data_IF_839844341595
#
_entry.id   IF_839844341595
#
_cell.length_a   1.000
_cell.length_b   1.000
_cell.length_c   1.000
_cell.angle_alpha   90.00
_cell.angle_beta   90.00
_cell.angle_gamma   90.00
#
_symmetry.space_group_name_H-M   'P 1'
#
loop_
_entity.id
_entity.type
_entity.pdbx_description
1 polymer ?
#
# COMPACT_ATOMS: atom_id res chain seq x y z
N UNK A 1 57.46 -19.60 5.62
CA UNK A 1 56.00 -19.14 4.74
C UNK A 1 56.13 -17.60 5.17
N UNK A 2 55.78 -16.80 3.80
CA UNK A 2 55.32 -15.60 4.40
C UNK A 2 53.31 -15.09 4.88
N UNK A 3 53.96 -15.30 5.97
CA UNK A 3 52.18 -15.26 6.73
C UNK A 3 52.38 -13.34 7.35
N UNK A 4 53.02 -12.28 7.09
CA UNK A 4 53.00 -11.11 6.82
C UNK A 4 51.88 -10.42 5.93
N UNK A 5 51.88 -10.72 4.99
CA UNK A 5 50.91 -9.85 3.74
C UNK A 5 49.49 -11.30 4.09
N UNK A 6 48.92 -11.77 4.54
CA UNK A 6 48.12 -12.59 4.83
C UNK A 6 47.02 -11.91 5.33
N UNK A 7 45.69 -11.89 4.85
CA UNK A 7 44.66 -11.42 5.03
C UNK A 7 44.06 -12.09 6.39
N UNK A 8 42.74 -12.27 6.85
CA UNK A 8 42.03 -12.66 7.78
C UNK A 8 41.54 -14.00 7.14
N UNK A 9 41.23 -13.81 6.04
CA UNK A 9 40.75 -15.15 5.51
C UNK A 9 41.45 -16.14 5.38
N UNK A 10 42.87 -15.64 4.42
CA UNK A 10 43.60 -16.39 4.40
C UNK A 10 44.42 -17.09 5.42
N UNK A 11 44.34 -16.17 6.83
CA UNK A 11 44.95 -16.87 8.16
C UNK A 11 43.91 -17.99 8.63
N UNK A 12 42.60 -17.84 8.11
CA UNK A 12 41.82 -18.73 8.85
C UNK A 12 41.61 -20.01 7.63
N UNK A 13 42.22 -20.30 6.87
CA UNK A 13 42.06 -21.07 5.71
C UNK A 13 43.26 -22.38 6.06
N UNK A 14 44.10 -21.41 6.11
CA UNK A 14 45.80 -22.03 7.02
C UNK A 14 45.36 -22.96 8.02
N UNK A 15 44.52 -22.42 8.94
CA UNK A 15 44.08 -22.98 10.10
C UNK A 15 43.05 -24.10 10.26
N UNK A 16 42.30 -23.97 9.21
CA UNK A 16 41.51 -25.71 8.83
C UNK A 16 41.98 -26.38 8.00
N UNK A 17 43.39 -26.16 7.16
CA UNK A 17 43.73 -27.22 6.37
C UNK A 17 44.05 -27.99 7.35
N UNK A 18 43.28 -29.46 6.76
CA UNK A 18 44.20 -31.09 6.96
C UNK A 18 45.38 -31.14 7.43
N UNK A 19 45.54 -31.58 8.27
CA UNK A 19 47.13 -31.42 8.64
C UNK A 19 47.62 -30.41 9.76
N UNK A 20 47.02 -29.17 9.85
CA UNK A 20 47.42 -28.09 10.79
C UNK A 20 47.05 -28.81 12.16
N UNK A 21 45.73 -29.49 12.34
CA UNK A 21 45.44 -29.93 13.96
C UNK A 21 46.71 -31.52 14.00
N UNK A 22 47.42 -31.52 13.05
CA UNK A 22 48.07 -33.04 13.75
C UNK A 22 49.60 -32.55 14.64
N UNK A 23 49.91 -33.42 15.05
CA UNK A 23 50.92 -33.07 16.32
C UNK A 23 52.16 -32.96 15.24
N UNK A 24 53.00 -31.90 16.07
CA UNK A 24 54.23 -31.96 15.43
C UNK A 24 54.94 -32.86 14.94
N UNK A 25 55.07 -34.33 15.02
CA UNK A 25 55.97 -35.15 15.09
C UNK A 25 55.32 -35.73 13.59
N UNK A 26 53.96 -34.82 12.86
CA UNK A 26 53.31 -35.53 11.32
C UNK A 26 52.65 -34.63 10.57
N UNK A 27 52.54 -33.39 11.09
CA UNK A 27 52.05 -32.65 10.72
C UNK A 27 52.97 -31.11 9.83
N UNK A 28 52.39 -30.61 8.40
CA UNK A 28 52.69 -30.01 7.77
C UNK A 28 53.17 -28.91 7.82
N UNK A 29 53.16 -28.36 9.32
CA UNK A 29 53.70 -26.94 10.00
C UNK A 29 54.41 -26.70 11.42
N UNK A 30 55.60 -26.60 11.12
CA UNK A 30 56.30 -26.69 12.55
C UNK A 30 55.14 -25.67 13.45
N UNK A 31 56.22 -26.18 14.98
CA UNK A 31 55.29 -25.73 16.00
C UNK A 31 55.83 -24.26 15.71
N UNK A 32 56.59 -23.39 15.36
CA UNK A 32 56.67 -21.66 15.43
C UNK A 32 55.72 -21.16 14.35
N UNK A 33 55.31 -21.58 13.56
CA UNK A 33 54.87 -21.10 12.03
C UNK A 33 53.28 -21.26 12.64
N UNK A 34 52.57 -22.00 13.13
CA UNK A 34 51.33 -21.98 14.05
C UNK A 34 51.04 -20.78 14.59
N UNK A 35 51.94 -20.98 15.57
CA UNK A 35 51.87 -19.55 16.72
C UNK A 35 52.12 -18.06 16.28
N UNK A 36 52.85 -18.24 14.95
CA UNK A 36 52.84 -16.61 14.23
C UNK A 36 51.44 -16.42 13.16
N UNK A 37 51.07 -17.59 12.83
CA UNK A 37 49.58 -17.65 12.48
C UNK A 37 48.84 -17.24 13.17
N UNK A 38 48.55 -18.03 14.87
CA UNK A 38 47.78 -17.67 15.82
C UNK A 38 47.50 -16.29 16.00
N UNK A 39 49.03 -15.72 16.20
CA UNK A 39 49.30 -14.04 16.72
C UNK A 39 48.51 -13.40 15.97
N UNK A 40 49.24 -13.71 14.15
CA UNK A 40 49.05 -12.75 13.61
C UNK A 40 47.01 -13.04 13.46
N UNK A 41 46.41 -13.96 13.87
CA UNK A 41 45.04 -13.66 13.60
C UNK A 41 44.39 -12.98 14.88
N UNK A 42 44.87 -13.00 16.23
CA UNK A 42 44.80 -12.08 17.33
C UNK A 42 45.26 -10.50 16.78
N UNK A 43 45.58 -10.69 16.15
CA UNK A 43 46.05 -9.18 15.27
C UNK A 43 45.09 -8.76 14.87
N UNK A 44 44.82 -8.80 13.88
CA UNK A 44 43.82 -8.36 12.62
C UNK A 44 42.64 -8.93 12.80
N UNK A 45 42.12 -10.57 12.88
CA UNK A 45 40.91 -10.83 12.71
C UNK A 45 39.46 -10.96 13.44
N UNK A 46 38.44 -10.88 12.56
CA UNK A 46 37.03 -10.74 13.60
C UNK A 46 36.39 -11.30 14.10
N UNK A 47 34.93 -11.35 14.63
CA UNK A 47 34.53 -12.05 15.09
C UNK A 47 34.45 -13.63 14.64
N UNK A 48 34.78 -13.48 13.32
CA UNK A 48 34.44 -14.57 12.26
C UNK A 48 36.03 -16.01 13.10
N UNK A 49 37.14 -15.57 13.03
CA UNK A 49 38.40 -16.19 13.82
C UNK A 49 37.97 -16.49 14.78
N UNK A 50 36.88 -16.34 16.18
CA UNK A 50 36.68 -16.86 17.40
C UNK A 50 37.10 -18.34 17.32
N UNK A 51 35.78 -18.65 16.49
CA UNK A 51 34.94 -20.28 16.61
C UNK A 51 36.52 -20.93 16.25
N UNK A 52 37.17 -20.81 15.35
CA UNK A 52 38.41 -21.32 14.99
C UNK A 52 39.50 -21.25 15.57
N UNK A 53 39.61 -20.47 16.40
CA UNK A 53 40.77 -20.27 17.38
C UNK A 53 40.15 -20.96 18.70
N UNK A 54 39.11 -21.32 19.13
CA UNK A 54 38.20 -22.19 20.33
C UNK A 54 38.86 -23.49 20.10
N UNK A 55 38.30 -24.43 18.66
CA UNK A 55 38.44 -25.23 17.98
C UNK A 55 40.20 -25.69 18.44
N UNK A 56 41.46 -24.55 17.88
CA UNK A 56 42.62 -25.44 18.59
C UNK A 56 42.76 -24.91 20.01
N UNK A 57 42.23 -23.91 20.68
CA UNK A 57 42.07 -24.42 22.21
C UNK A 57 41.98 -25.98 22.89
N UNK A 58 40.81 -25.91 22.32
CA UNK A 58 40.19 -27.61 22.55
C UNK A 58 41.28 -28.75 22.20
N UNK A 59 41.75 -28.85 20.87
CA UNK A 59 42.85 -29.84 20.42
C UNK A 59 43.97 -30.20 21.17
N UNK A 60 44.40 -28.60 21.38
CA UNK A 60 45.75 -28.62 22.21
C UNK A 60 45.58 -28.72 23.81
N UNK A 61 44.68 -29.02 24.10
CA UNK A 61 44.46 -28.74 26.03
C UNK A 61 44.79 -29.95 26.42
N UNK A 62 45.33 -30.73 25.93
CA UNK A 62 46.24 -31.65 26.84
C UNK A 62 47.47 -32.76 25.92
N UNK A 63 48.71 -31.67 26.41
CA UNK A 63 49.88 -32.94 25.46
C UNK A 63 50.83 -31.50 25.41
N UNK A 64 51.80 -31.85 24.62
CA UNK A 64 52.93 -30.69 24.37
C UNK A 64 52.83 -29.51 23.79
N UNK A 65 51.58 -29.65 23.18
CA UNK A 65 51.02 -28.61 22.42
C UNK A 65 50.49 -27.17 23.33
N UNK A 66 50.58 -27.42 24.63
CA UNK A 66 50.05 -26.12 25.39
C UNK A 66 50.23 -24.80 25.13
N UNK A 67 51.20 -24.23 24.76
CA UNK A 67 51.77 -23.63 24.13
C UNK A 67 50.67 -22.51 22.89
N UNK A 68 50.78 -23.79 21.99
CA UNK A 68 49.91 -23.57 20.94
C UNK A 68 48.10 -22.92 21.58
N UNK A 69 47.76 -23.54 22.48
CA UNK A 69 46.57 -23.58 23.25
C UNK A 69 46.68 -21.83 24.02
N UNK A 70 47.55 -21.61 24.49
CA UNK A 70 47.70 -20.86 25.49
C UNK A 70 47.58 -19.32 24.36
N UNK A 71 48.92 -19.70 23.20
CA UNK A 71 48.55 -18.42 21.89
C UNK A 71 46.76 -18.20 21.43
N UNK A 72 46.35 -19.53 21.00
CA UNK A 72 45.20 -19.33 20.89
C UNK A 72 43.98 -18.22 21.48
N UNK A 73 43.80 -18.97 23.25
CA UNK A 73 43.38 -18.04 23.72
C UNK A 73 43.72 -16.56 24.63
N UNK A 74 44.97 -16.24 24.11
CA UNK A 74 45.59 -14.95 24.41
C UNK A 74 45.07 -14.17 22.79
N UNK A 75 44.89 -14.89 21.68
CA UNK A 75 44.24 -14.34 20.17
C UNK A 75 42.76 -14.09 20.67
N UNK A 76 41.82 -14.94 21.41
CA UNK A 76 40.64 -14.52 21.59
C UNK A 76 40.67 -13.25 22.49
N UNK A 77 40.99 -13.63 23.39
CA UNK A 77 41.05 -12.05 24.19
C UNK A 77 41.30 -11.14 23.97
N UNK A 78 42.15 -10.81 22.99
CA UNK A 78 42.44 -9.75 22.46
C UNK A 78 42.15 -9.79 21.00
N UNK A 79 41.27 -10.44 20.19
CA UNK A 79 39.73 -9.94 19.28
C UNK A 79 38.50 -9.44 19.77
N UNK A 80 38.28 -10.25 20.85
CA UNK A 80 37.30 -10.08 22.43
C UNK A 80 37.09 -8.44 22.61
N UNK A 81 38.57 -8.45 22.95
CA UNK A 81 38.50 -6.94 24.13
C UNK A 81 38.72 -5.67 22.46
N UNK A 82 39.06 -5.96 21.57
CA UNK A 82 38.59 -5.04 20.39
C UNK A 82 37.46 -4.65 19.89
N UNK A 83 36.80 -6.21 19.84
CA UNK A 83 35.05 -5.95 19.50
C UNK A 83 34.37 -5.10 20.69
N UNK A 84 34.88 -5.26 21.38
CA UNK A 84 34.02 -4.41 22.85
C UNK A 84 34.03 -3.15 22.08
N UNK A 85 35.64 -2.64 22.76
CA UNK A 85 36.31 -1.21 22.51
C UNK A 85 35.44 -0.99 21.02
N UNK A 86 35.31 -1.00 19.79
CA UNK A 86 34.45 -0.70 19.19
C UNK A 86 33.01 -0.62 18.62
N UNK A 87 32.48 -1.36 19.57
CA UNK A 87 31.35 -1.64 20.41
C UNK A 87 30.35 -0.39 20.97
N UNK A 88 31.66 0.41 22.41
CA UNK A 88 31.30 1.51 22.96
C UNK A 88 31.75 2.12 21.95
N UNK A 89 33.11 2.22 21.17
CA UNK A 89 33.04 3.64 20.14
C UNK A 89 31.71 3.94 19.37
N UNK A 90 31.12 3.02 19.09
CA UNK A 90 29.70 3.34 18.27
C UNK A 90 28.79 3.54 19.03
N UNK A 91 28.53 2.79 20.49
CA UNK A 91 27.66 3.42 21.37
C UNK A 91 28.18 4.92 22.06
N UNK A 92 29.03 5.94 21.68
CA UNK A 92 29.46 7.07 22.31
C UNK A 92 28.82 7.60 20.71
N UNK A 93 29.70 7.26 19.73
CA UNK A 93 29.00 7.55 18.82
C UNK A 93 27.18 8.33 18.38
N UNK A 94 26.58 7.30 18.89
CA UNK A 94 25.37 7.65 18.61
C UNK A 94 24.97 8.22 19.49
N UNK A 95 25.53 8.51 20.78
CA UNK A 95 25.16 9.24 21.53
C UNK A 95 25.55 10.55 21.75
N UNK A 96 26.41 10.66 20.95
CA UNK A 96 26.58 12.44 20.46
C UNK A 96 25.60 13.08 19.40
N UNK A 97 25.39 12.27 18.63
CA UNK A 97 24.58 12.09 17.50
C UNK A 97 23.45 12.50 17.56
N UNK A 98 22.67 11.63 18.70
CA UNK A 98 21.44 12.35 19.68
C UNK A 98 21.50 13.21 20.09
N UNK A 99 22.56 13.76 21.04
CA UNK A 99 22.95 14.83 21.64
C UNK A 99 22.65 16.13 20.78
N UNK A 100 23.43 16.33 19.34
CA UNK A 100 23.12 16.77 18.30
C UNK A 100 21.84 17.18 18.22
N UNK A 101 20.96 16.03 17.84
CA UNK A 101 20.10 16.35 17.29
C UNK A 101 19.18 16.98 18.11
N UNK A 102 18.84 16.46 19.39
CA UNK A 102 18.32 17.24 20.18
C UNK A 102 18.46 18.60 20.46
N UNK A 103 19.64 19.05 20.17
CA UNK A 103 19.94 21.06 20.42
C UNK A 103 19.55 21.32 19.12
N UNK A 104 19.71 20.68 17.63
CA UNK A 104 18.76 21.27 16.19
C UNK A 104 17.64 21.23 17.09
N UNK A 105 16.72 20.44 17.32
CA UNK A 105 15.06 20.35 17.70
C UNK A 105 14.85 21.25 18.36
N UNK A 106 15.84 21.47 19.60
CA UNK A 106 15.25 22.71 20.65
C UNK A 106 15.61 24.75 20.09
N UNK A 107 16.82 23.85 18.55
CA UNK A 107 16.74 25.42 18.53
C UNK A 107 15.92 26.06 17.38
N UNK A 108 15.19 24.88 17.31
CA UNK A 108 14.31 25.04 15.81
C UNK A 108 12.99 25.91 16.80
N UNK A 109 12.60 24.70 17.90
CA UNK A 109 11.65 25.59 18.92
C UNK A 109 11.67 26.61 19.78
N UNK A 110 12.96 27.30 19.63
CA UNK A 110 13.20 28.43 20.06
C UNK A 110 13.26 29.63 19.28
N UNK A 111 13.46 29.59 17.81
CA UNK A 111 12.33 30.17 16.96
C UNK A 111 11.80 30.42 16.43
N UNK A 112 11.16 31.40 17.54
CA UNK A 112 9.86 32.17 17.48
C UNK A 112 8.81 31.88 15.89
N UNK A 113 8.20 31.51 15.69
CA UNK A 113 7.35 31.53 14.25
C UNK A 113 6.37 32.79 14.48
N UNK A 114 6.65 33.59 13.37
CA UNK A 114 5.33 34.70 13.23
C UNK A 114 4.23 34.63 13.83
N UNK A 115 3.19 35.00 14.55
CA UNK A 115 2.22 35.17 14.76
C UNK A 115 1.29 35.37 13.75
N UNK A 116 1.02 33.80 12.84
CA UNK A 116 0.07 34.17 11.87
C UNK A 116 -1.25 34.41 12.83
N UNK A 117 -2.13 35.79 13.26
CA UNK A 117 -3.38 35.58 13.62
C UNK A 117 -4.23 34.49 12.73
N UNK A 118 -4.55 33.54 12.83
CA UNK A 118 -5.78 32.93 12.18
C UNK A 118 -6.73 33.58 13.31
N UNK A 119 -7.53 34.41 12.56
CA UNK A 119 -9.27 35.02 12.84
C UNK A 119 -10.14 33.23 12.51
N UNK A 120 -10.59 33.62 13.83
CA UNK A 120 -11.80 32.44 14.34
C UNK A 120 -12.70 32.83 13.14
N UNK A 121 -12.77 32.01 11.84
CA UNK A 121 -14.21 31.57 10.96
C UNK A 121 -14.75 30.78 11.48
N UNK A 122 -15.74 31.67 12.36
CA UNK A 122 -16.94 30.75 12.89
C UNK A 122 -18.44 30.60 12.08
N UNK A 123 -18.22 32.01 10.70
CA UNK A 123 -19.28 32.13 10.48
C UNK A 123 -19.49 31.63 8.96
N UNK A 124 -19.48 30.72 8.38
CA UNK A 124 -20.02 30.25 7.16
C UNK A 124 -20.50 28.60 7.40
N UNK A 125 -21.99 29.07 7.70
CA UNK A 125 -23.10 28.38 7.85
C UNK A 125 -23.22 28.05 6.54
N UNK A 126 -22.80 27.52 5.77
CA UNK A 126 -23.94 26.74 3.93
C UNK A 126 -24.72 26.18 4.88
N UNK A 127 -26.05 26.52 4.44
CA UNK A 127 -27.36 25.58 5.20
C UNK A 127 -27.08 24.15 4.13
N UNK A 128 -26.33 23.31 4.93
CA UNK A 128 -26.59 21.83 4.49
C UNK A 128 -27.61 20.63 4.81
N UNK A 129 -29.20 21.62 5.52
CA UNK A 129 -30.62 20.79 6.30
C UNK A 129 -30.89 20.94 4.79
N UNK A 130 -30.55 19.58 4.23
CA UNK A 130 -31.31 18.70 3.45
C UNK A 130 -31.25 17.59 2.32
N UNK A 131 -30.00 16.94 2.65
CA UNK A 131 -29.69 16.04 1.71
C UNK A 131 -28.64 15.43 2.16
N UNK A 132 -28.84 14.22 3.63
CA UNK A 132 -28.30 13.53 4.43
C UNK A 132 -27.17 12.67 3.26
N UNK A 133 -26.25 13.74 3.05
CA UNK A 133 -25.08 12.56 2.42
C UNK A 133 -23.51 13.26 3.26
N UNK A 134 -22.89 12.28 3.78
CA UNK A 134 -21.78 12.36 4.44
C UNK A 134 -20.66 13.13 3.69
N UNK A 135 -19.78 14.12 3.73
CA UNK A 135 -18.78 14.62 3.57
C UNK A 135 -17.24 13.31 3.21
N UNK A 136 -16.90 13.76 1.82
CA UNK A 136 -15.68 13.02 1.54
C UNK A 136 -14.53 13.03 2.81
N UNK A 137 -13.87 11.70 2.93
CA UNK A 137 -12.46 12.26 3.46
C UNK A 137 -11.81 10.58 3.92
N UNK A 138 -11.21 10.97 4.72
CA UNK A 138 -9.92 10.28 4.62
C UNK A 138 -9.74 9.11 6.00
N UNK A 139 -10.05 7.91 5.93
CA UNK A 139 -9.94 6.99 7.24
C UNK A 139 -8.97 7.07 7.70
N UNK A 140 -8.45 6.69 8.98
CA UNK A 140 -7.49 6.38 9.31
C UNK A 140 -7.47 5.62 10.78
N UNK A 141 -6.79 4.22 10.82
CA UNK A 141 -7.02 3.46 11.20
C UNK A 141 -5.98 2.64 12.24
N UNK A 142 -6.07 2.82 13.19
CA UNK A 142 -4.79 2.24 14.05
C UNK A 142 -5.14 2.10 15.70
N UNK A 143 -4.84 0.97 16.19
CA UNK A 143 -5.21 0.33 17.72
C UNK A 143 -4.56 1.61 18.63
N UNK A 144 -3.37 2.01 18.19
CA UNK A 144 -2.58 3.06 19.49
C UNK A 144 -3.44 4.40 18.53
N UNK A 145 -3.73 4.58 19.95
CA UNK A 145 -3.77 6.37 19.79
C UNK A 145 -3.14 7.52 19.95
N UNK A 146 -2.16 7.17 19.85
CA UNK A 146 -0.67 7.99 20.11
C UNK A 146 -0.82 8.09 17.83
N UNK A 147 -0.45 6.94 17.47
CA UNK A 147 -0.12 6.81 16.47
C UNK A 147 -1.24 7.48 15.36
N UNK A 148 -2.58 7.44 15.65
CA UNK A 148 -3.64 7.65 15.09
C UNK A 148 -3.80 9.32 15.22
N UNK A 149 -3.66 9.77 16.13
CA UNK A 149 -3.56 11.25 16.43
C UNK A 149 -2.45 11.89 15.62
N UNK A 150 -1.62 11.39 15.52
CA UNK A 150 -0.12 11.73 14.64
C UNK A 150 -0.65 11.59 13.18
N UNK A 151 -0.75 10.56 12.81
CA UNK A 151 -1.31 10.41 11.54
C UNK A 151 -2.46 11.59 11.06
N UNK A 152 -3.16 11.42 11.67
CA UNK A 152 -4.76 12.64 11.90
C UNK A 152 -3.86 13.95 11.98
N UNK A 153 -3.00 14.17 12.87
CA UNK A 153 -2.17 15.78 12.67
C UNK A 153 -1.47 16.14 11.33
N UNK A 154 -0.70 15.16 11.00
CA UNK A 154 0.06 15.27 9.61
C UNK A 154 -0.75 15.45 8.77
N UNK A 155 -1.85 14.49 8.24
CA UNK A 155 -2.84 14.65 7.24
C UNK A 155 -3.48 15.89 6.85
N UNK A 156 -4.70 16.21 8.29
CA UNK A 156 -4.87 17.65 8.10
C UNK A 156 -4.79 18.87 8.42
N UNK A 157 -3.15 18.77 7.88
CA UNK A 157 -2.62 20.06 8.28
C UNK A 157 -2.80 20.28 6.03
N UNK A 158 -2.65 19.23 5.32
CA UNK A 158 -2.29 20.05 3.85
C UNK A 158 -3.36 19.20 3.00
N UNK A 159 -4.67 18.29 3.77
CA UNK A 159 -5.98 18.25 2.71
C UNK A 159 -7.17 19.04 3.75
N UNK A 160 -7.67 19.19 2.55
CA UNK A 160 -9.06 19.81 3.27
C UNK A 160 -9.99 18.93 3.15
N UNK A 161 -10.44 17.90 3.72
CA UNK A 161 -10.87 16.48 3.98
C UNK A 161 -11.48 16.42 5.25
N UNK A 162 -12.55 16.02 5.19
CA UNK A 162 -12.46 15.33 6.79
C UNK A 162 -11.82 13.92 7.02
N UNK A 163 -11.37 13.61 7.76
CA UNK A 163 -10.71 12.71 8.38
C UNK A 163 -11.25 12.06 9.69
N UNK A 164 -11.63 10.86 9.27
CA UNK A 164 -12.16 9.49 9.81
C UNK A 164 -11.32 9.21 10.53
N UNK A 165 -11.90 8.66 11.97
CA UNK A 165 -10.75 7.67 12.81
C UNK A 165 -11.38 6.75 13.79
N UNK A 166 -10.77 5.40 13.19
CA UNK A 166 -11.21 4.02 13.68
C UNK A 166 -9.64 3.60 14.52
N UNK A 167 -10.71 3.17 15.67
CA UNK A 167 -9.35 2.26 16.77
C UNK A 167 -9.56 0.94 16.25
N UNK A 168 -10.33 0.58 15.53
CA UNK A 168 -10.45 -1.45 15.34
C UNK A 168 -11.04 -1.40 14.10
N UNK A 169 -11.43 -2.78 13.61
CA UNK A 169 -11.80 -3.28 12.58
C UNK A 169 -13.71 -2.85 12.28
N UNK A 170 -14.13 -3.04 13.31
CA UNK A 170 -15.46 -2.72 13.23
C UNK A 170 -16.16 -1.24 13.68
N UNK A 171 -15.11 -0.24 14.21
CA UNK A 171 -15.34 1.14 14.09
C UNK A 171 -15.11 1.07 12.67
N UNK A 172 -14.04 0.97 11.82
CA UNK A 172 -13.54 1.21 10.44
C UNK A 172 -14.60 0.48 9.33
N UNK A 173 -15.24 -0.53 9.76
CA UNK A 173 -16.52 -1.13 8.69
C UNK A 173 -17.33 0.04 8.95
N UNK A 174 -18.00 0.19 10.19
CA UNK A 174 -19.29 1.25 10.37
C UNK A 174 -18.79 2.19 9.19
N UNK A 175 -17.66 3.39 10.04
CA UNK A 175 -17.15 4.04 8.73
C UNK A 175 -17.56 3.59 7.61
N UNK A 176 -17.02 3.09 6.63
CA UNK A 176 -16.86 2.73 5.33
C UNK A 176 -18.01 2.35 4.92
N UNK A 177 -18.79 1.95 5.59
CA UNK A 177 -20.70 1.86 5.43
C UNK A 177 -21.14 3.23 5.44
N UNK A 178 -21.33 4.02 6.10
CA UNK A 178 -21.93 5.12 6.26
C UNK A 178 -20.87 6.31 5.43
N UNK A 179 -20.09 6.49 5.48
CA UNK A 179 -18.90 7.43 5.20
C UNK A 179 -18.53 7.70 3.61
N UNK A 180 -18.92 8.62 2.97
CA UNK A 180 -17.83 8.44 1.82
C UNK A 180 -16.24 8.52 2.02
N UNK A 181 -15.32 7.54 1.99
CA UNK A 181 -13.95 7.22 1.81
C UNK A 181 -13.56 7.14 1.12
N UNK A 182 -12.59 7.93 0.70
CA UNK A 182 -11.45 8.53 -0.31
C UNK A 182 -10.16 7.66 -0.68
N UNK A 183 -10.04 7.17 0.78
CA UNK A 183 -8.31 7.14 0.74
C UNK A 183 -8.37 6.18 2.49
N UNK A 184 -8.02 5.07 2.22
CA UNK A 184 -7.73 3.95 3.83
C UNK A 184 -6.55 4.03 3.90
N UNK A 185 -6.11 4.80 5.61
CA UNK A 185 -4.39 4.78 5.94
C UNK A 185 -5.02 4.07 7.10
N UNK A 186 -4.18 2.44 7.45
CA UNK A 186 -4.33 1.73 8.44
C UNK A 186 -2.89 0.95 8.63
N UNK A 187 -2.92 0.79 10.31
CA UNK A 187 -2.01 -0.17 10.43
C UNK A 187 -2.67 -1.50 9.91
N UNK A 188 -1.39 -2.72 9.48
CA UNK A 188 -2.08 -4.04 9.47
C UNK A 188 -2.11 -4.58 10.56
N UNK A 189 -1.32 -4.49 11.81
CA UNK A 189 -1.54 -5.04 12.91
C UNK A 189 -2.57 -4.50 14.04
N UNK A 190 -3.74 -4.49 13.90
CA UNK A 190 -4.68 -3.96 14.62
C UNK A 190 -5.50 -5.33 15.75
N UNK A 191 -6.14 -5.47 16.87
CA UNK A 191 -6.24 -6.50 17.62
C UNK A 191 -7.91 -6.56 16.88
N UNK A 192 -8.08 -8.05 16.38
CA UNK A 192 -9.49 -8.25 16.50
C UNK A 192 -10.38 -8.53 17.96
N UNK A 193 -11.45 -7.56 18.54
CA UNK A 193 -11.93 -7.42 19.50
C UNK A 193 -11.59 -7.99 20.63
N UNK A 194 -11.61 -7.58 21.87
CA UNK A 194 -11.50 -8.26 23.16
C UNK A 194 -12.48 -9.97 23.77
N UNK A 195 -13.32 -10.22 22.91
CA UNK A 195 -14.04 -11.27 22.80
C UNK A 195 -13.26 -12.39 22.35
N UNK A 196 -12.80 -12.28 21.54
CA UNK A 196 -11.73 -13.19 20.80
C UNK A 196 -10.19 -13.38 21.69
N UNK A 197 -9.59 -12.25 22.36
CA UNK A 197 -8.93 -12.32 23.27
C UNK A 197 -9.28 -12.92 24.38
N UNK A 198 -10.85 -12.96 25.34
CA UNK A 198 -11.12 -13.28 26.50
C UNK A 198 -11.04 -14.99 25.67
N UNK A 199 -11.96 -15.37 25.11
CA UNK A 199 -12.00 -16.64 24.31
C UNK A 199 -10.81 -17.30 24.17
N UNK A 200 -9.51 -16.74 23.25
CA UNK A 200 -8.14 -17.20 23.62
C UNK A 200 -7.42 -17.23 24.76
N UNK A 201 -7.52 -15.82 25.58
CA UNK A 201 -6.88 -16.87 26.97
C UNK A 201 -7.78 -18.10 27.70
N UNK A 202 -9.07 -18.17 27.72
CA UNK A 202 -9.65 -19.01 28.19
C UNK A 202 -9.46 -20.56 27.53
N UNK A 203 -8.96 -20.32 26.44
CA UNK A 203 -8.75 -21.41 25.80
C UNK A 203 -6.84 -21.96 25.97
N UNK A 204 -6.67 -20.68 26.13
CA UNK A 204 -5.31 -20.86 26.60
C UNK A 204 -4.93 -22.01 27.84
N UNK A 205 -5.36 -20.93 28.64
CA UNK A 205 -6.06 -21.88 30.29
C UNK A 205 -6.23 -23.52 29.82
N UNK A 206 -7.17 -23.71 29.09
CA UNK A 206 -7.70 -25.06 28.69
C UNK A 206 -6.68 -26.21 28.50
N UNK A 207 -5.75 -25.89 28.12
CA UNK A 207 -4.70 -26.86 27.24
C UNK A 207 -4.87 -27.96 26.45
N UNK A 208 -6.02 -27.43 25.27
CA UNK A 208 -6.30 -28.43 24.08
C UNK A 208 -5.68 -27.65 22.98
N UNK A 209 -4.67 -29.15 22.51
CA UNK A 209 -4.06 -28.92 21.88
C UNK A 209 -4.71 -28.52 20.62
N UNK A 210 -3.94 -27.27 19.46
CA UNK A 210 -4.21 -26.31 18.37
C UNK A 210 -5.18 -26.84 17.21
N UNK A 211 -5.90 -28.21 17.03
CA UNK A 211 -6.26 -28.41 16.08
C UNK A 211 -7.72 -28.65 16.21
N UNK A 212 -8.58 -27.85 17.25
CA UNK A 212 -9.96 -28.12 17.36
C UNK A 212 -10.79 -27.44 16.81
N UNK A 213 -10.32 -25.89 16.73
CA UNK A 213 -10.73 -24.39 16.47
C UNK A 213 -11.30 -24.33 15.22
N UNK A 214 -10.41 -25.32 14.47
CA UNK A 214 -10.69 -25.29 12.77
C UNK A 214 -12.09 -25.77 12.19
N UNK A 215 -13.28 -26.33 13.25
CA UNK A 215 -14.16 -27.43 13.03
C UNK A 215 -15.71 -26.60 13.48
N UNK A 216 -15.40 -25.02 14.20
CA UNK A 216 -16.52 -24.24 14.36
C UNK A 216 -17.16 -23.22 13.76
N UNK A 217 -17.43 -23.28 12.35
CA UNK A 217 -18.93 -22.96 11.75
C UNK A 217 -18.51 -21.37 11.45
N UNK A 218 -17.86 -20.15 12.10
CA UNK A 218 -18.12 -18.97 12.02
C UNK A 218 -16.95 -18.75 10.57
N UNK A 219 -15.74 -19.38 10.80
CA UNK A 219 -14.58 -19.25 9.55
C UNK A 219 -15.14 -20.09 8.06
N UNK A 220 -15.79 -20.66 7.78
CA UNK A 220 -15.91 -21.54 6.47
C UNK A 220 -17.21 -20.82 5.53
N UNK A 221 -17.80 -20.11 6.39
CA UNK A 221 -18.59 -18.70 5.63
C UNK A 221 -17.87 -17.60 4.95
N UNK A 222 -16.50 -17.22 5.42
CA UNK A 222 -15.85 -16.00 4.99
C UNK A 222 -14.49 -16.30 3.85
N UNK A 223 -14.00 -17.25 3.92
CA UNK A 223 -12.98 -17.58 3.13
C UNK A 223 -12.88 -18.29 1.35
N UNK A 224 -12.75 -17.37 0.82
CA UNK A 224 -12.40 -18.43 -0.89
C UNK A 224 -11.07 -17.36 -1.41
N UNK A 225 -10.18 -17.56 -0.52
CA UNK A 225 -8.59 -16.54 -0.54
C UNK A 225 -7.64 -17.72 -0.29
N UNK A 226 -7.02 -18.35 -1.93
CA UNK A 226 -6.30 -19.65 -1.18
C UNK A 226 -4.92 -19.13 -1.08
N UNK A 227 -4.14 -18.19 -1.85
CA UNK A 227 -2.99 -17.57 -1.49
C UNK A 227 -2.79 -17.17 -0.49
N UNK A 228 -3.34 -16.18 0.38
CA UNK A 228 -3.19 -15.53 1.58
C UNK A 228 -3.13 -16.63 2.75
N UNK A 229 -3.64 -17.34 2.59
CA UNK A 229 -3.76 -18.83 3.52
C UNK A 229 -2.22 -19.39 3.76
N UNK A 230 -1.11 -19.43 3.05
CA UNK A 230 -0.35 -20.62 2.74
C UNK A 230 0.92 -19.35 3.55
N UNK A 231 1.00 -17.70 3.77
CA UNK A 231 1.93 -16.38 3.91
C UNK A 231 1.66 -16.66 5.39
N UNK A 232 0.35 -16.69 5.59
CA UNK A 232 -0.30 -16.41 7.19
C UNK A 232 -0.20 -17.76 7.98
N UNK A 233 -0.65 -18.72 6.96
CA UNK A 233 -0.22 -20.60 8.10
C UNK A 233 1.24 -20.09 8.58
N UNK A 234 2.24 -19.88 8.69
CA UNK A 234 3.43 -20.04 8.74
C UNK A 234 3.70 -18.83 10.10
N UNK A 235 2.69 -17.97 10.00
CA UNK A 235 2.45 -17.11 11.80
C UNK A 235 1.51 -17.73 12.51
N UNK A 236 1.78 -17.93 13.85
CA UNK A 236 1.24 -19.19 14.75
C UNK A 236 -0.03 -17.85 15.30
N UNK A 237 -0.01 -16.90 14.87
CA UNK A 237 -0.88 -15.59 15.35
C UNK A 237 -1.82 -14.64 14.89
N UNK A 238 -2.93 -15.42 14.30
CA UNK A 238 -3.60 -15.01 12.93
C UNK A 238 -4.76 -13.41 14.10
N UNK A 239 -4.58 -12.98 14.79
CA UNK A 239 -5.29 -12.58 15.74
C UNK A 239 -4.58 -11.16 15.85
N UNK A 240 -3.83 -11.15 15.38
CA UNK A 240 -2.80 -9.51 15.02
C UNK A 240 -2.87 -8.98 13.77
N UNK A 241 -3.52 -9.74 12.59
CA UNK A 241 -3.54 -9.16 11.09
C UNK A 241 -5.04 -8.74 11.20
N UNK A 242 -6.05 -8.04 11.67
CA UNK A 242 -7.05 -7.70 11.38
C UNK A 242 -7.15 -6.21 10.54
N UNK A 243 -5.95 -5.55 10.23
CA UNK A 243 -5.56 -4.72 8.87
C UNK A 243 -5.49 -5.54 7.25
N UNK A 244 -5.53 -6.84 7.71
CA UNK A 244 -5.65 -7.44 6.27
C UNK A 244 -7.09 -7.36 5.66
N UNK A 245 -8.11 -8.01 6.95
CA UNK A 245 -9.69 -8.46 6.78
C UNK A 245 -10.03 -6.90 6.46
N UNK A 246 -9.86 -5.95 6.89
CA UNK A 246 -10.33 -4.53 7.00
C UNK A 246 -10.05 -4.16 5.42
N UNK A 247 -8.83 -4.43 4.59
CA UNK A 247 -8.58 -4.30 3.07
C UNK A 247 -9.46 -4.56 2.49
N UNK A 248 -9.37 -6.37 2.44
CA UNK A 248 -10.51 -7.26 1.82
C UNK A 248 -12.20 -6.81 1.66
N UNK A 249 -12.52 -6.23 3.36
CA UNK A 249 -13.82 -5.33 3.21
C UNK A 249 -14.23 -4.23 2.39
N UNK A 250 -13.00 -3.37 3.11
CA UNK A 250 -12.80 -1.93 2.44
C UNK A 250 -12.88 -2.23 0.94
N UNK A 251 -12.20 -2.66 0.07
CA UNK A 251 -12.56 -2.76 -1.23
C UNK A 251 -13.49 -4.61 -1.58
N UNK A 252 -14.17 -4.65 -1.35
CA UNK A 252 -15.56 -5.46 -1.42
C UNK A 252 -16.19 -4.04 -1.53
N UNK A 253 -16.53 -3.41 -1.10
CA UNK A 253 -17.65 -1.45 -0.31
C UNK A 253 -16.75 -0.98 -1.32
N UNK A 254 -15.18 -0.42 -1.70
CA UNK A 254 -14.99 0.19 -2.86
C UNK A 254 -13.59 -0.37 -3.21
N UNK A 255 -13.87 -1.01 -4.61
CA UNK A 255 -12.69 -1.66 -5.35
C UNK A 255 -11.71 -0.90 -5.40
N UNK A 256 -11.53 0.54 -5.84
CA UNK A 256 -10.74 1.35 -6.33
C UNK A 256 -9.88 2.27 -4.97
N UNK A 257 -10.43 2.10 -4.21
CA UNK A 257 -9.54 2.35 -2.35
C UNK A 257 -8.51 2.22 -2.28
N UNK A 258 -7.66 3.84 -2.69
CA UNK A 258 -6.05 4.04 -2.40
C UNK A 258 -6.01 3.68 -1.06
N UNK A 259 -5.06 2.58 -0.66
CA UNK A 259 -4.70 2.09 0.68
C UNK A 259 -3.27 2.34 1.33
N UNK A 260 -2.97 3.22 1.92
CA UNK A 260 -1.48 3.30 2.69
C UNK A 260 -1.38 2.35 3.87
N UNK A 261 -0.98 1.82 3.91
CA UNK A 261 -0.20 1.04 5.22
C UNK A 261 0.70 0.94 6.13
N UNK A 262 0.36 1.48 7.32
CA UNK A 262 1.04 2.23 7.86
C UNK A 262 1.78 0.98 9.65
N UNK A 263 2.72 0.11 9.14
CA UNK A 263 2.85 -1.01 10.31
C UNK A 263 4.57 -0.93 10.58
N UNK A 264 4.85 -1.78 12.02
CA UNK A 264 5.84 -1.93 12.46
C UNK A 264 6.39 -2.32 11.79
N UNK A 265 5.62 -3.88 10.88
CA UNK A 265 6.34 -4.68 10.18
C UNK A 265 6.24 -4.80 8.66
N UNK A 266 6.48 -3.20 8.45
CA UNK A 266 6.55 -3.18 7.04
C UNK A 266 8.15 -3.51 6.41
N UNK A 267 7.70 -4.64 5.66
CA UNK A 267 8.36 -5.33 4.59
C UNK A 267 7.21 -5.88 3.19
N UNK A 268 7.96 -4.66 2.62
CA UNK A 268 6.80 -3.97 1.27
C UNK A 268 6.47 -5.76 0.17
N UNK A 269 7.51 -6.65 0.49
CA UNK A 269 7.22 -7.89 -0.25
C UNK A 269 6.49 -8.70 0.42
N UNK A 270 6.06 -8.77 1.65
CA UNK A 270 4.97 -9.65 2.46
C UNK A 270 3.06 -8.98 1.74
N UNK A 271 3.09 -7.48 1.98
CA UNK A 271 2.04 -7.14 2.34
C UNK A 271 1.88 -6.72 0.64
N UNK A 272 3.05 -6.71 -0.55
CA UNK A 272 2.38 -6.55 -1.91
C UNK A 272 1.97 -8.31 -2.47
N UNK A 273 2.87 -9.03 -1.67
CA UNK A 273 2.28 -10.61 -2.27
C UNK A 273 0.86 -11.06 -1.42
N UNK A 274 0.58 -10.51 -0.19
CA UNK A 274 -0.03 -10.55 0.46
C UNK A 274 -1.51 -9.91 -0.17
N UNK A 275 -1.63 -8.84 -0.73
CA UNK A 275 -2.87 -8.10 -0.97
C UNK A 275 -2.66 -7.85 -2.23
N UNK A 276 -1.27 -7.69 -3.26
CA UNK A 276 -1.71 -7.67 -4.98
C UNK A 276 -0.73 -5.91 -5.00
N UNK A 277 -0.62 -6.13 -6.65
CA UNK A 277 0.04 -4.59 -6.86
C UNK A 277 -0.70 -3.42 -6.49
N UNK A 278 -1.82 -3.40 -5.58
CA UNK A 278 -3.23 -2.32 -5.80
C UNK A 278 -2.58 -1.78 -4.28
N UNK A 279 -1.82 -2.09 -3.50
CA UNK A 279 -1.08 -0.99 -2.14
C UNK A 279 -0.49 0.23 -2.78
N UNK A 280 -0.96 0.91 -2.47
CA UNK A 280 -0.18 2.84 -3.18
C UNK A 280 1.13 2.75 -1.98
N UNK A 281 1.01 2.57 -0.92
CA UNK A 281 1.73 3.21 -0.35
C UNK A 281 2.48 1.91 0.69
N UNK A 282 3.50 1.73 1.71
CA UNK A 282 3.42 1.31 2.40
C UNK A 282 4.79 2.20 3.38
N UNK A 283 4.13 2.16 4.92
CA UNK A 283 5.61 3.12 5.31
C UNK A 283 5.48 2.26 6.55
N UNK A 284 6.78 2.03 7.21
CA UNK A 284 7.10 1.47 8.84
C UNK A 284 6.67 2.77 10.00
N UNK A 285 6.01 2.22 10.90
CA UNK A 285 5.95 3.52 12.34
C UNK A 285 6.91 4.14 12.33
N UNK A 286 8.54 3.54 12.13
CA UNK A 286 9.96 3.83 12.33
C UNK A 286 10.10 5.45 11.50
N UNK A 287 9.69 4.65 10.11
CA UNK A 287 9.98 5.94 8.79
C UNK A 287 8.53 7.12 9.38
N UNK A 288 7.68 6.95 9.53
CA UNK A 288 6.76 7.86 9.67
C UNK A 288 7.20 8.74 10.84
N UNK A 289 7.95 8.44 11.91
CA UNK A 289 8.28 8.73 13.34
C UNK A 289 9.71 9.53 12.74
N UNK A 290 10.56 9.46 11.79
CA UNK A 290 11.43 10.11 11.72
C UNK A 290 11.57 10.99 10.37
N UNK A 291 10.22 10.72 9.54
CA UNK A 291 10.14 11.65 8.50
C UNK A 291 8.52 11.90 7.91
N UNK A 292 7.84 12.52 9.09
CA UNK A 292 6.55 12.34 9.10
C UNK A 292 5.78 12.96 7.87
N UNK A 293 6.24 13.60 6.92
CA UNK A 293 6.30 14.28 5.25
C UNK A 293 6.21 13.06 4.63
N UNK A 294 6.91 11.91 4.78
CA UNK A 294 6.64 10.83 3.51
C UNK A 294 5.11 10.29 3.76
N UNK A 295 4.42 10.29 4.70
CA UNK A 295 2.94 9.78 4.38
C UNK A 295 1.96 11.44 3.74
N UNK A 296 2.67 12.19 4.10
CA UNK A 296 2.04 13.41 2.98
C UNK A 296 2.14 13.50 1.57
N UNK A 297 3.47 12.51 1.13
CA UNK A 297 4.28 12.61 -0.23
C UNK A 297 2.93 11.67 -0.64
N UNK A 298 2.66 10.41 0.25
CA UNK A 298 1.92 9.12 -0.41
C UNK A 298 0.57 9.61 -0.68
N UNK A 299 0.07 10.32 0.10
CA UNK A 299 -1.19 11.12 0.69
C UNK A 299 -1.24 12.15 -0.48
N UNK A 300 -0.72 13.24 -0.82
CA UNK A 300 -0.69 14.03 -2.29
C UNK A 300 -0.62 13.18 -3.48
N UNK A 301 0.13 12.36 -3.55
CA UNK A 301 0.86 10.98 -4.94
C UNK A 301 -0.42 10.61 -5.06
N UNK A 302 -1.46 10.30 -4.28
CA UNK A 302 -2.30 9.30 -4.34
C UNK A 302 -3.54 9.89 -4.77
N UNK A 303 -3.88 11.17 -3.92
CA UNK A 303 -5.41 11.92 -3.49
C UNK A 303 -4.92 13.41 -4.66
N UNK A 304 -3.97 13.93 -4.21
CA UNK A 304 -4.20 15.20 -4.68
C UNK A 304 -3.53 15.49 -6.41
N UNK A 305 -2.62 14.47 -6.45
CA UNK A 305 -2.08 14.60 -7.89
C UNK A 305 -2.08 13.83 -8.90
N UNK A 306 -3.28 12.86 -8.90
CA UNK A 306 -3.25 12.56 -10.60
C UNK A 306 -4.01 13.74 -11.49
N UNK A 307 -5.13 14.02 -10.92
CA UNK A 307 -5.91 14.82 -11.29
C UNK A 307 -4.58 16.36 -11.54
N UNK A 308 -4.32 16.59 -10.88
CA UNK A 308 -3.79 18.11 -10.75
C UNK A 308 -2.58 18.07 -11.81
N UNK A 309 -1.66 16.51 -11.50
CA UNK A 309 -0.63 16.39 -12.79
C UNK A 309 -0.86 16.12 -14.09
N UNK A 310 -2.37 15.75 -14.04
CA UNK A 310 -2.82 15.49 -15.79
C UNK A 310 -3.15 17.03 -15.96
N UNK A 311 -3.76 17.86 -15.14
CA UNK A 311 -3.94 18.90 -15.53
C UNK A 311 -3.17 19.99 -15.96
N UNK A 312 -1.85 19.48 -15.41
CA UNK A 312 -1.14 20.59 -15.72
C UNK A 312 0.25 20.07 -16.79
N UNK A 313 -0.60 18.38 -17.52
CA UNK A 313 0.13 18.06 -18.78
C UNK A 313 -0.19 19.13 -19.36
N UNK A 314 0.40 19.52 -20.63
CA UNK A 314 -0.23 19.89 -21.55
C UNK A 314 -1.23 19.21 -22.69
N UNK A 315 -2.05 20.06 -23.15
CA UNK A 315 -3.26 18.98 -23.86
C UNK A 315 -2.62 17.98 -24.95
N UNK A 316 -1.45 17.93 -25.42
CA UNK A 316 -0.95 17.02 -26.90
C UNK A 316 -0.55 15.74 -25.26
N UNK A 317 0.01 15.92 -24.78
CA UNK A 317 0.68 14.89 -23.15
C UNK A 317 -0.69 14.01 -22.73
N UNK A 318 -1.51 14.69 -22.63
CA UNK A 318 -3.34 14.37 -22.40
C UNK A 318 -3.49 13.35 -23.38
N UNK A 319 -3.56 13.98 -24.20
CA UNK A 319 -4.08 12.93 -25.02
C UNK A 319 -3.21 12.07 -25.92
N UNK A 320 -2.17 12.09 -25.41
CA UNK A 320 -1.19 10.60 -25.66
C UNK A 320 -1.38 9.71 -24.61
N UNK A 321 -1.42 10.23 -23.31
CA UNK A 321 -1.30 9.15 -22.06
C UNK A 321 -3.08 8.38 -22.35
N UNK A 322 -4.28 9.51 -22.39
CA UNK A 322 -5.43 8.51 -22.94
C UNK A 322 -5.23 7.92 -23.96
N UNK A 323 -4.84 7.93 -25.28
CA UNK A 323 -5.14 7.07 -26.28
C UNK A 323 -3.67 6.18 -25.90
N UNK A 324 -2.91 5.85 -25.06
CA UNK A 324 -2.15 4.78 -24.91
C UNK A 324 -2.76 3.65 -23.49
N UNK A 325 -3.97 4.65 -22.89
CA UNK A 325 -4.17 3.98 -21.95
C UNK A 325 -4.68 2.89 -22.05
N UNK A 326 -5.29 1.40 -21.45
CA UNK A 326 -5.98 0.47 -21.72
C UNK A 326 -7.50 0.65 -20.58
N UNK A 327 -8.15 -0.08 -21.09
CA UNK A 327 -9.59 0.35 -20.26
C UNK A 327 -9.63 0.38 -18.56
N UNK A 328 -9.19 -0.55 -18.11
CA UNK A 328 -9.31 -0.31 -16.08
C UNK A 328 -8.41 0.83 -16.14
N UNK A 329 -7.33 1.30 -16.51
CA UNK A 329 -6.65 2.67 -16.55
C UNK A 329 -7.12 3.80 -16.53
N UNK A 330 -7.42 3.88 -17.94
CA UNK A 330 -8.67 4.65 -18.50
C UNK A 330 -9.60 5.05 -17.64
N UNK A 331 -10.48 4.26 -17.27
CA UNK A 331 -11.73 3.91 -16.57
C UNK A 331 -11.10 4.76 -15.37
N UNK A 332 -9.97 3.84 -14.30
CA UNK A 332 -10.36 4.43 -12.74
C UNK A 332 -9.01 5.31 -12.79
N UNK A 333 -8.60 5.93 -13.56
CA UNK A 333 -7.19 6.86 -13.50
C UNK A 333 -7.39 7.99 -14.50
N UNK A 334 -8.69 8.24 -14.76
CA UNK A 334 -9.05 9.15 -15.81
C UNK A 334 -10.72 9.61 -15.57
N UNK A 335 -11.42 8.94 -16.11
CA UNK A 335 -12.66 8.61 -15.68
C UNK A 335 -13.10 9.03 -14.69
N UNK A 336 -13.28 8.13 -13.46
CA UNK A 336 -13.65 8.33 -11.94
C UNK A 336 -13.20 9.47 -11.53
N UNK A 337 -11.81 9.76 -11.72
CA UNK A 337 -11.76 11.35 -10.82
C UNK A 337 -11.81 12.15 -11.80
N UNK A 338 -12.00 12.36 -12.80
CA UNK A 338 -12.75 13.40 -13.62
C UNK A 338 -14.20 13.51 -13.56
N UNK A 339 -15.04 12.69 -13.13
CA UNK A 339 -16.39 12.54 -13.16
C UNK A 339 -16.88 13.05 -11.48
N UNK A 340 -15.76 12.57 -10.60
CA UNK A 340 -15.89 13.12 -9.08
C UNK A 340 -15.60 14.78 -9.48
N UNK A 341 -14.87 15.20 -10.27
CA UNK A 341 -14.78 16.63 -9.92
C UNK A 341 -15.71 17.55 -11.05
N UNK A 342 -16.49 16.63 -12.18
CA UNK A 342 -17.69 17.40 -12.40
C UNK A 342 -18.85 17.33 -11.73
N UNK A 343 -19.15 17.09 -10.30
CA UNK A 343 -19.53 17.01 -9.22
C UNK A 343 -20.86 15.66 -9.65
N UNK A 344 -20.27 14.52 -10.08
CA UNK A 344 -21.34 13.18 -10.04
C UNK A 344 -21.41 12.66 -8.64
N UNK A 345 -21.82 11.86 -8.75
CA UNK A 345 -21.78 10.91 -7.29
C UNK A 345 -21.88 9.23 -7.40
N UNK A 346 -21.43 8.85 -6.19
CA UNK A 346 -21.94 7.31 -6.32
C UNK A 346 -21.35 6.78 -7.47
N UNK A 347 -20.21 7.08 -7.73
CA UNK A 347 -19.71 6.48 -8.84
C UNK A 347 -19.11 4.70 -8.43
N UNK A 348 -19.55 3.88 -9.46
CA UNK A 348 -19.60 2.75 -9.19
C UNK A 348 -18.86 2.20 -10.83
N UNK A 349 -17.37 1.03 -10.65
CA UNK A 349 -16.90 0.61 -11.37
C UNK A 349 -17.57 -0.40 -11.54
N UNK A 350 -18.13 -0.46 -12.57
CA UNK A 350 -19.01 -2.26 -12.62
C UNK A 350 -18.22 -2.55 -14.01
N UNK A 351 -17.55 -3.85 -13.26
CA UNK A 351 -16.65 -4.85 -13.37
C UNK A 351 -16.68 -6.28 -13.79
N UNK A 352 -17.22 -7.00 -14.50
CA UNK A 352 -17.45 -8.61 -14.72
C UNK A 352 -18.40 -8.75 -15.08
N UNK A 353 -19.22 -10.11 -14.56
CA UNK A 353 -20.45 -10.63 -15.22
C UNK A 353 -21.68 -9.90 -14.81
N UNK A 354 -21.48 -8.88 -13.98
CA UNK A 354 -22.73 -8.25 -13.96
C UNK A 354 -22.84 -7.08 -14.56
N UNK A 355 -21.95 -6.59 -15.52
CA UNK A 355 -21.80 -5.34 -16.21
C UNK A 355 -23.07 -5.03 -17.00
N UNK A 356 -23.81 -5.89 -17.26
CA UNK A 356 -25.64 -5.36 -17.93
C UNK A 356 -25.31 -4.54 -19.45
N UNK A 357 -23.26 -4.41 -19.96
CA UNK A 357 -23.61 -3.44 -21.04
C UNK A 357 -23.06 -2.04 -20.34
N UNK A 358 -23.12 -1.83 -19.03
CA UNK A 358 -21.89 -0.90 -18.52
C UNK A 358 -20.45 -1.09 -17.76
N UNK A 359 -19.94 -0.29 -18.03
CA UNK A 359 -18.23 -0.29 -16.90
C UNK A 359 -18.46 0.89 -15.61
N UNK A 360 -19.16 2.02 -16.12
CA UNK A 360 -19.19 2.89 -14.65
C UNK A 360 -21.10 2.87 -14.90
N UNK A 361 -21.43 3.11 -13.56
CA UNK A 361 -22.97 3.70 -13.16
C UNK A 361 -22.46 5.06 -12.10
N UNK A 362 -23.09 5.80 -12.24
CA UNK A 362 -23.04 7.05 -11.47
C UNK A 362 -24.31 7.82 -11.56
N UNK A 363 -24.48 8.82 -10.37
CA UNK A 363 -25.41 10.16 -10.41
C UNK A 363 -25.02 10.93 -10.72
N UNK A 364 -26.22 12.46 -11.13
CA UNK A 364 -26.15 13.40 -10.66
C UNK A 364 -27.42 13.68 -9.44
N UNK A 365 -27.70 14.72 -8.72
CA UNK A 365 -28.40 15.41 -7.78
C UNK A 365 -29.04 16.82 -9.10
N UNK A 366 -30.28 16.60 -9.42
CA UNK A 366 -30.95 17.64 -10.01
C UNK A 366 -31.49 18.88 -9.40
N UNK A 367 -31.57 20.15 -9.67
CA UNK A 367 -31.92 20.89 -9.00
C UNK A 367 -33.24 21.28 -7.72
N UNK A 368 -33.90 19.55 -8.17
CA UNK A 368 -34.62 19.54 -6.98
C UNK A 368 -34.73 18.39 -5.66
N UNK A 369 -33.31 18.21 -6.08
CA UNK A 369 -32.97 16.55 -5.37
C UNK A 369 -32.98 15.41 -5.75
N UNK A 370 -33.27 15.29 -7.17
CA UNK A 370 -33.88 14.03 -8.03
C UNK A 370 -32.45 13.50 -8.25
N UNK A 371 -32.24 12.44 -7.49
CA UNK A 371 -31.08 11.71 -8.44
C UNK A 371 -31.69 10.91 -9.66
N UNK A 372 -30.15 11.37 -10.90
CA UNK A 372 -30.50 11.02 -12.17
C UNK A 372 -29.59 9.95 -12.42
N UNK A 373 -29.59 8.78 -12.46
CA UNK A 373 -28.61 7.80 -12.72
C UNK A 373 -28.18 7.80 -14.25
N UNK A 374 -26.53 7.78 -14.00
CA UNK A 374 -26.17 8.21 -15.65
C UNK A 374 -25.40 6.74 -15.60
N UNK A 375 -24.95 5.59 -16.86
CA UNK A 375 -24.33 4.86 -17.07
C UNK A 375 -23.80 4.94 -17.68
N UNK A 376 -21.97 4.60 -18.38
CA UNK A 376 -21.09 5.14 -19.01
C UNK A 376 -20.80 3.32 -19.68
N UNK A 377 -21.14 3.39 -21.03
CA UNK A 377 -20.08 2.53 -21.33
C UNK A 377 -18.83 3.13 -22.50
N UNK A 378 -17.62 2.90 -21.38
CA UNK A 378 -16.18 2.83 -22.11
C UNK A 378 -15.17 2.22 -23.10
N UNK A 379 -15.21 2.67 -23.82
CA UNK A 379 -14.12 1.74 -24.94
C UNK A 379 -12.56 2.65 -25.48
N UNK A 380 -11.50 1.74 -25.24
CA UNK A 380 -10.19 2.75 -25.93
C UNK A 380 -9.77 2.23 -26.72
N UNK A 381 -10.85 2.00 -27.51
CA UNK A 381 -10.89 1.78 -29.31
C UNK A 381 -11.94 2.69 -30.17
N UNK A 382 -11.18 3.18 -31.30
CA UNK A 382 -11.74 4.44 -32.71
C UNK A 382 -13.02 3.71 -32.79
N UNK A 383 -14.30 3.83 -32.43
CA UNK A 383 -15.69 4.09 -32.51
C UNK A 383 -15.65 4.54 -34.06
N UNK A 384 -16.00 3.52 -35.40
CA UNK A 384 -15.91 4.34 -36.50
C UNK A 384 -17.20 3.43 -37.39
N UNK A 385 -18.03 4.13 -38.04
CA UNK A 385 -18.79 3.37 -39.22
C UNK A 385 -18.18 3.80 -40.76
N UNK A 386 -17.76 2.54 -41.53
CA UNK A 386 -17.34 2.47 -42.50
C UNK A 386 -18.51 3.32 -43.35
N UNK A 387 -18.04 4.15 -44.66
CA UNK A 387 -18.53 4.48 -45.70
C UNK A 387 -19.13 3.83 -46.37
N UNK A 388 -18.85 2.02 -46.79
CA UNK A 388 -18.56 1.57 -47.55
C UNK A 388 -20.09 0.06 -47.23
N UNK A 389 -21.04 0.67 -46.67
CA UNK A 389 -22.18 -0.22 -45.85
C UNK A 389 -21.77 -1.09 -45.09
N UNK A 390 -21.08 -1.50 -44.93
CA UNK A 390 -20.04 -2.43 -43.67
C UNK A 390 -20.67 -1.85 -42.21
N UNK A 391 -21.41 -1.95 -41.79
CA UNK A 391 -21.17 -1.62 -40.11
C UNK A 391 -20.14 -1.98 -39.44
N UNK A 392 -18.97 -1.20 -39.23
CA UNK A 392 -17.84 -2.19 -38.24
C UNK A 392 -18.64 -2.91 -37.08
N UNK A 393 -18.17 -3.83 -36.45
CA UNK A 393 -18.89 -4.82 -35.49
C UNK A 393 -18.35 -3.81 -33.92
N UNK A 394 -17.67 -2.87 -33.87
CA UNK A 394 -17.38 -2.31 -32.39
C UNK A 394 -18.58 -1.33 -32.49
N UNK A 395 -18.94 -0.65 -33.23
CA UNK A 395 -20.49 0.19 -33.10
C UNK A 395 -21.36 -0.32 -32.78
N UNK A 396 -21.60 -2.08 -33.70
CA UNK A 396 -23.11 -2.66 -33.16
C UNK A 396 -23.00 -3.16 -32.09
N UNK A 397 -21.64 -3.82 -31.16
CA UNK A 397 -21.39 -3.58 -29.88
C UNK A 397 -21.83 -2.52 -28.92
N UNK A 398 -21.66 -1.69 -28.88
CA UNK A 398 -21.55 -0.54 -28.49
C UNK A 398 -23.05 -0.37 -28.30
N UNK A 399 -24.28 -0.27 -29.44
CA UNK A 399 -25.59 0.03 -29.98
C UNK A 399 -26.07 -1.32 -28.77
N UNK A 400 -25.75 -2.46 -29.00
CA UNK A 400 -26.27 -3.89 -28.09
C UNK A 400 -26.39 -3.49 -26.56
N UNK A 401 -24.79 -3.05 -26.46
CA UNK A 401 -24.48 -2.30 -25.07
C UNK A 401 -25.41 -1.37 -24.35
N UNK A 402 -25.65 -0.41 -25.00
CA UNK A 402 -26.47 0.97 -24.91
C UNK A 402 -28.04 0.25 -24.68
N UNK A 403 -28.38 -0.13 -25.72
CA UNK A 403 -30.19 -1.38 -25.29
C UNK A 403 -29.84 -1.93 -24.32
N UNK A 404 -29.35 -3.26 -24.52
CA UNK A 404 -29.17 -3.28 -22.66
C UNK A 404 -29.40 -2.91 -21.62
N UNK A 405 -28.37 -1.47 -21.34
CA UNK A 405 -28.29 -1.22 -20.43
C UNK A 405 -29.65 0.09 -20.01
N UNK A 406 -29.94 0.22 -20.92
CA UNK A 406 -31.95 0.72 -20.93
C UNK A 406 -32.70 0.02 -20.62
N UNK A 407 -32.68 -1.20 -21.04
CA UNK A 407 -33.86 -2.49 -21.18
C UNK A 407 -33.63 -3.15 -19.66
N UNK A 408 -32.57 -2.97 -18.64
CA UNK A 408 -31.93 -3.65 -17.80
C UNK A 408 -31.99 -3.23 -16.53
N UNK A 409 -33.05 -3.16 -15.42
CA UNK A 409 -32.75 -2.88 -14.31
C UNK A 409 -31.17 -3.47 -13.75
N UNK A 410 -30.84 -2.14 -12.63
CA UNK A 410 -29.59 -2.41 -12.00
C UNK A 410 -29.84 -2.68 -10.68
N UNK A 411 -29.49 -3.59 -10.20
CA UNK A 411 -30.02 -3.98 -8.90
C UNK A 411 -28.19 -3.45 -7.89
N UNK A 412 -28.59 -2.61 -7.22
CA UNK A 412 -27.58 -2.09 -6.05
C UNK A 412 -27.73 -2.41 -4.76
N UNK A 413 -27.03 -3.60 -4.48
CA UNK A 413 -26.65 -3.91 -3.55
C UNK A 413 -26.85 -2.75 -2.09
N UNK A 414 -26.34 -1.78 -2.12
CA UNK A 414 -26.05 -0.70 -1.09
C UNK A 414 -27.28 -0.28 -0.99
N UNK A 415 -28.01 0.08 -2.00
CA UNK A 415 -29.77 0.73 -1.67
C UNK A 415 -30.82 -0.12 -1.47
N UNK A 416 -30.28 -1.34 -2.20
CA UNK A 416 -31.38 -2.67 -1.65
C UNK A 416 -32.49 -2.12 -3.02
N UNK A 417 -32.51 -1.58 -3.57
CA UNK A 417 -32.86 -1.14 -4.95
C UNK A 417 -32.79 -1.31 -6.43
N UNK A 418 -33.66 -1.70 -7.13
CA UNK A 418 -33.49 -1.60 -8.84
C UNK A 418 -33.55 0.23 -9.44
N UNK A 419 -32.56 0.07 -10.70
CA UNK A 419 -32.38 1.68 -10.74
C UNK A 419 -32.46 1.27 -12.10
N UNK A 420 -33.71 2.20 -12.97
CA UNK A 420 -33.51 2.49 -14.29
C UNK A 420 -31.89 3.80 -14.33
N UNK A 421 -31.69 3.82 -15.81
CA UNK A 421 -30.57 4.59 -16.03
C UNK A 421 -31.46 5.71 -16.69
N UNK A 422 -30.81 6.92 -16.78
CA UNK A 422 -31.76 8.08 -17.32
C UNK A 422 -31.48 8.56 -18.48
N UNK A 423 -29.90 8.38 -18.47
CA UNK A 423 -28.57 8.64 -19.41
C UNK A 423 -27.73 7.94 -19.75
N UNK A 424 -27.12 8.02 -20.52
CA UNK A 424 -26.10 7.06 -20.89
C UNK A 424 -24.86 7.85 -21.78
N UNK A 425 -23.87 7.65 -21.00
CA UNK A 425 -22.30 8.10 -21.92
C UNK A 425 -22.00 7.19 -22.73
N UNK A 426 -21.32 7.17 -23.73
CA UNK A 426 -20.55 6.76 -24.85
C UNK A 426 -19.66 7.25 -24.84
N UNK A 427 -18.02 6.83 -24.19
CA UNK A 427 -17.00 7.22 -24.07
C UNK A 427 -15.88 6.26 -24.74
N UNK A 428 -15.39 7.10 -25.55
CA UNK A 428 -13.93 6.59 -26.06
C UNK A 428 -12.88 7.14 -25.47
N UNK A 429 -11.28 6.21 -25.56
CA UNK A 429 -10.09 7.17 -25.26
C UNK A 429 -9.24 7.54 -26.71
N UNK A 430 -10.09 7.10 -27.94
CA UNK A 430 -9.99 7.51 -29.08
C UNK A 430 -11.46 8.25 -29.41
N UNK A 431 -11.30 8.55 -31.06
CA UNK A 431 -12.00 9.25 -31.77
C UNK A 431 -13.47 8.38 -32.05
N UNK A 432 -14.57 9.13 -31.51
CA UNK A 432 -16.18 8.51 -31.87
C UNK A 432 -17.01 9.43 -33.50
N UNK A 433 -16.52 8.44 -34.84
CA UNK A 433 -16.78 9.08 -35.75
C UNK A 433 -18.15 9.74 -35.87
N UNK A 434 -18.56 10.99 -36.47
CA UNK A 434 -19.46 11.41 -36.94
C UNK A 434 -20.96 10.35 -37.15
N UNK A 435 -20.38 9.44 -38.26
CA UNK A 435 -21.63 8.55 -38.93
C UNK A 435 -21.66 7.41 -37.98
N UNK A 436 -20.52 7.23 -37.03
CA UNK A 436 -21.09 6.20 -35.28
C UNK A 436 -22.26 6.72 -34.93
N UNK A 437 -21.80 8.18 -34.09
CA UNK A 437 -22.78 8.96 -33.32
C UNK A 437 -24.16 9.18 -34.00
N UNK A 438 -24.66 9.29 -35.28
CA UNK A 438 -25.47 8.98 -36.04
C UNK A 438 -26.35 8.22 -35.96
N UNK A 439 -25.43 7.01 -36.60
CA UNK A 439 -26.10 5.26 -36.68
C UNK A 439 -26.57 5.08 -34.66
N UNK A 440 -25.67 5.33 -34.42
CA UNK A 440 -26.04 5.24 -32.71
C UNK A 440 -27.70 6.06 -32.61
N UNK A 441 -27.92 7.11 -32.83
CA UNK A 441 -28.81 7.76 -32.47
C UNK A 441 -30.00 7.91 -33.52
N UNK A 442 -29.67 7.27 -34.58
CA UNK A 442 -30.62 6.80 -35.83
C UNK A 442 -31.28 5.05 -35.17
N UNK A 443 -30.58 4.61 -35.03
CA UNK A 443 -30.57 2.92 -34.43
C UNK A 443 -31.66 3.09 -33.50
N UNK A 444 -31.59 4.20 -32.52
CA UNK A 444 -32.39 4.18 -31.13
C UNK A 444 -33.60 5.31 -31.18
N UNK A 445 -33.89 6.21 -33.05
CA UNK A 445 -35.23 6.58 -32.87
C UNK A 445 -36.43 6.02 -32.62
N UNK A 446 -37.68 6.36 -31.95
CA UNK A 446 -38.85 5.54 -31.74
C UNK A 446 -38.63 5.22 -30.07
N UNK A 447 -37.09 4.91 -29.64
CA UNK A 447 -37.20 4.33 -28.13
C UNK A 447 -37.36 5.83 -27.08
N UNK A 448 -38.12 5.85 -26.11
CA UNK A 448 -38.17 6.76 -25.09
C UNK A 448 -36.65 7.72 -24.58
N UNK A 449 -35.61 6.54 -24.58
CA UNK A 449 -34.17 6.81 -24.61
C UNK A 449 -33.00 7.61 -25.08
N UNK A 450 -33.31 8.18 -26.68
CA UNK A 450 -32.71 8.22 -27.93
C UNK A 450 -32.21 9.43 -27.82
N UNK A 451 -32.77 10.67 -27.16
CA UNK A 451 -32.04 11.88 -26.04
C UNK A 451 -31.29 11.62 -25.22
N UNK A 452 -31.38 10.53 -24.58
CA UNK A 452 -30.07 10.68 -23.43
C UNK A 452 -29.12 9.94 -23.98
N UNK A 453 -28.40 10.05 -24.88
CA UNK A 453 -27.40 9.60 -24.83
C UNK A 453 -26.16 10.68 -25.36
N UNK A 454 -24.61 10.82 -24.31
CA UNK A 454 -23.76 11.36 -24.98
C UNK A 454 -22.96 10.78 -25.16
N UNK A 455 -21.63 11.64 -25.79
CA UNK A 455 -20.61 10.87 -26.68
C UNK A 455 -19.44 11.57 -26.17
N UNK A 456 -18.17 11.16 -25.26
CA UNK A 456 -17.00 11.49 -25.13
C UNK A 456 -15.99 10.65 -25.84
N UNK A 457 -15.32 11.43 -26.80
CA UNK A 457 -14.20 10.89 -27.21
C UNK A 457 -12.83 11.77 -26.37
N UNK A 458 -11.57 10.89 -26.77
CA UNK A 458 -10.46 11.57 -26.19
C UNK A 458 -10.17 13.06 -25.89
N UNK A 459 -10.36 13.66 -27.24
CA UNK A 459 -10.12 15.50 -27.36
C UNK A 459 -11.67 16.25 -26.15
N UNK A 460 -12.68 15.67 -26.19
CA UNK A 460 -13.58 15.97 -25.07
C UNK A 460 -13.32 15.72 -23.75
N UNK A 461 -12.73 14.69 -23.48
CA UNK A 461 -12.31 14.18 -22.46
C UNK A 461 -10.89 15.45 -21.65
N UNK A 462 -10.15 15.36 -22.51
CA UNK A 462 -9.11 16.95 -22.65
C UNK A 462 -9.44 17.81 -22.27
N UNK A 463 -10.58 18.18 -23.07
CA UNK A 463 -11.24 19.65 -22.94
C UNK A 463 -12.34 19.48 -21.25
N UNK A 464 -13.30 18.82 -21.14
CA UNK A 464 -13.25 18.89 -20.01
C UNK A 464 -12.52 18.85 -18.51
N UNK A 465 -10.83 18.09 -18.52
CA UNK A 465 -10.27 18.28 -17.92
C UNK A 465 -9.53 19.36 -17.84
N UNK A 466 -9.29 20.21 -19.01
CA UNK A 466 -8.56 21.08 -18.99
C UNK A 466 -9.64 22.60 -18.67
N UNK A 467 -10.63 22.68 -19.07
CA UNK A 467 -11.59 23.06 -18.48
C UNK A 467 -11.99 23.87 -17.12
N UNK A 468 -12.10 22.78 -16.79
CA UNK A 468 -12.15 22.45 -14.77
C UNK A 468 -10.64 22.74 -13.86
N UNK A 469 -9.61 24.06 -14.65
CA UNK A 469 -8.59 23.81 -14.02
C UNK A 469 -8.81 25.02 -12.64
N UNK A 470 -9.84 25.27 -12.48
CA UNK A 470 -9.57 26.15 -11.41
C UNK A 470 -9.97 24.75 -10.00
N UNK A 471 -9.39 24.62 -9.24
CA UNK A 471 -9.03 24.34 -7.93
C UNK A 471 -8.91 25.71 -7.01
#
# INVERSE_FOLDING_TARGET
MDICGKNEYELIDLLERPGFLVSAAIGDFDFEVRIDIINRLGQIGGETAIPVLKTHVEAYKYGTDEIVARAANNAIKAIEFRIEREKEMRRKKRAEKKERQKKEDDKILSQKRPKVLFTNSTDLQFGSEGLGLETEGILVVDDNEKDLKKMVNIISREVDLQIFEARNLEEALEILKKKQIVMLVTDIVMPMYKIAEEEYKDFEKRGTTRHSLLKRGIFEELVEVSKTREVIKKTSDYSKFAGFILLDEARKLIPWLPVIIVSKYANLEMAQHAIGEKVQGILSKKQLKKYPNILLEYVRTNFVSVHERLANLGRERLLDLINESDEEMFTLRVLIPLFHKLGYRGILYTHGPKECGLDLVFYEVDLLGVRRYIGAQVKTKKIHKSVGGLTSRNVITVLQQIQQAFESTLYLVSEKKELDIDRIFVISSKSISHFAREYIRKSLIGKVYAQHIEFFDAERIVDLMLSNKGF
#
